data_IF_160545488350
#
_entry.id   IF_160545488350
#
_cell.length_a   1.000
_cell.length_b   1.000
_cell.length_c   1.000
_cell.angle_alpha   90.00
_cell.angle_beta   90.00
_cell.angle_gamma   90.00
#
_symmetry.space_group_name_H-M   'P 1'
#
loop_
_entity.id
_entity.type
_entity.pdbx_description
1 polymer ?
#
# COMPACT_ATOMS: atom_id res chain seq x y z
N UNK A 1 -23.23 1.67 -20.63
CA UNK A 1 -22.28 1.21 -20.06
C UNK A 1 -21.35 2.10 -19.51
N UNK A 2 -21.48 3.63 -20.22
CA UNK A 2 -20.40 4.31 -20.05
C UNK A 2 -21.13 5.37 -18.42
N UNK A 3 -22.77 5.57 -17.98
CA UNK A 3 -22.62 5.66 -17.25
C UNK A 3 -22.23 5.37 -15.64
N UNK A 4 -22.17 4.06 -15.60
CA UNK A 4 -21.77 3.48 -13.89
C UNK A 4 -20.40 4.06 -13.63
N UNK A 5 -19.17 3.96 -15.00
CA UNK A 5 -18.18 4.57 -14.41
C UNK A 5 -17.66 5.93 -14.27
N UNK A 6 -18.92 6.80 -14.49
CA UNK A 6 -19.16 8.10 -14.50
C UNK A 6 -20.24 8.58 -12.89
N UNK A 7 -21.13 7.48 -12.73
CA UNK A 7 -21.49 7.21 -11.43
C UNK A 7 -20.36 6.72 -9.92
N UNK A 8 -19.51 5.94 -11.01
CA UNK A 8 -18.52 5.34 -9.56
C UNK A 8 -17.52 6.67 -9.38
N UNK A 9 -17.00 7.20 -10.32
CA UNK A 9 -15.74 8.52 -10.15
C UNK A 9 -16.92 9.62 -9.30
N UNK A 10 -17.64 9.93 -9.47
CA UNK A 10 -18.77 10.67 -9.24
C UNK A 10 -19.08 11.19 -7.34
N UNK A 11 -18.89 9.53 -7.06
CA UNK A 11 -19.10 9.02 -5.55
C UNK A 11 -18.35 8.73 -4.92
N UNK A 12 -17.26 9.60 -5.26
CA UNK A 12 -15.87 9.14 -4.64
C UNK A 12 -16.00 10.48 -3.61
N UNK A 13 -15.49 9.94 -1.85
CA UNK A 13 -15.44 10.81 -0.94
C UNK A 13 -14.11 11.96 -1.25
N UNK A 14 -14.13 12.76 -1.80
CA UNK A 14 -13.04 13.84 -1.92
C UNK A 14 -12.78 14.14 -0.46
N UNK A 15 -11.81 14.39 0.22
CA UNK A 15 -11.32 15.01 1.50
C UNK A 15 -11.45 16.41 1.67
N UNK A 16 -12.13 17.42 2.16
CA UNK A 16 -12.53 18.60 2.31
C UNK A 16 -11.25 19.21 2.46
N UNK A 17 -10.70 20.41 1.71
CA UNK A 17 -9.47 20.99 1.99
C UNK A 17 -9.50 22.12 3.53
N UNK A 18 -8.99 22.21 4.28
CA UNK A 18 -9.17 23.74 5.67
C UNK A 18 -7.92 23.82 5.21
N UNK A 19 -6.68 23.93 3.99
CA UNK A 19 -5.62 24.73 4.16
C UNK A 19 -5.83 25.99 3.59
N UNK A 20 -5.30 27.36 4.22
CA UNK A 20 -4.93 28.72 4.20
C UNK A 20 -3.92 28.93 2.94
N UNK A 21 -2.76 28.01 2.51
CA UNK A 21 -1.51 27.76 2.39
C UNK A 21 -2.20 27.91 0.30
N UNK A 22 -1.53 28.74 -0.71
CA UNK A 22 -1.68 28.70 -1.99
C UNK A 22 -0.53 27.48 -2.36
N UNK A 23 -0.03 26.79 -2.00
CA UNK A 23 0.97 25.90 -2.68
C UNK A 23 -0.24 24.41 -2.37
N UNK A 24 -0.71 24.36 -0.61
CA UNK A 24 -1.22 23.15 -0.80
C UNK A 24 -2.67 22.95 -1.54
N UNK A 25 -3.00 24.17 -1.78
CA UNK A 25 -4.48 24.32 -3.03
C UNK A 25 -4.27 23.76 -4.21
N UNK A 26 -2.89 24.18 -4.81
CA UNK A 26 -2.14 23.86 -6.25
C UNK A 26 -1.78 22.14 -5.90
N UNK A 27 -1.27 21.71 -5.16
CA UNK A 27 -0.77 20.75 -4.87
C UNK A 27 -2.02 20.05 -4.83
N UNK A 28 -3.28 20.43 -4.19
CA UNK A 28 -4.56 19.36 -4.50
C UNK A 28 -5.40 19.25 -5.71
N UNK A 29 -5.10 20.18 -6.09
CA UNK A 29 -5.99 20.68 -7.59
C UNK A 29 -5.16 19.87 -8.80
N UNK A 30 -3.74 19.72 -8.25
CA UNK A 30 -2.62 18.76 -9.13
C UNK A 30 -3.15 17.34 -9.16
N UNK A 31 -3.26 16.72 -7.60
CA UNK A 31 -3.46 15.50 -7.12
C UNK A 31 -5.06 15.36 -7.83
N UNK A 32 -6.07 15.79 -7.72
CA UNK A 32 -7.58 15.90 -7.67
C UNK A 32 -8.17 15.73 -9.47
N UNK A 33 -6.93 16.69 -10.14
CA UNK A 33 -7.21 15.98 -11.88
C UNK A 33 -6.10 14.99 -12.11
N UNK A 34 -5.41 14.58 -11.46
CA UNK A 34 -4.49 13.40 -11.71
C UNK A 34 -5.24 12.37 -11.57
N UNK A 35 -6.23 12.28 -10.51
CA UNK A 35 -7.02 11.04 -10.13
C UNK A 35 -7.73 10.67 -10.80
N UNK A 36 -8.71 12.77 -11.29
CA UNK A 36 -9.57 11.90 -12.56
C UNK A 36 -9.13 11.33 -13.64
N UNK A 37 -7.68 11.58 -14.01
CA UNK A 37 -7.54 11.47 -15.36
C UNK A 37 -6.98 9.99 -15.16
N UNK A 38 -6.50 9.28 -14.08
CA UNK A 38 -6.79 8.02 -13.94
C UNK A 38 -8.08 7.22 -13.62
N UNK A 39 -9.31 7.51 -13.15
CA UNK A 39 -10.22 7.14 -13.77
C UNK A 39 -10.25 6.07 -12.67
N UNK A 40 -11.41 5.08 -13.06
CA UNK A 40 -11.28 3.72 -12.20
C UNK A 40 -9.87 2.93 -11.76
N UNK A 41 -8.73 3.14 -12.56
CA UNK A 41 -7.79 2.16 -12.19
C UNK A 41 -7.09 2.33 -11.09
N UNK A 42 -7.10 3.71 -10.28
CA UNK A 42 -6.92 3.94 -9.10
C UNK A 42 -7.65 2.87 -8.12
N UNK A 43 -9.04 2.71 -8.10
CA UNK A 43 -9.73 2.02 -7.69
C UNK A 43 -9.12 0.32 -7.61
N UNK A 44 -9.68 0.19 -8.70
CA UNK A 44 -8.77 -1.46 -9.21
C UNK A 44 -7.79 -1.40 -8.58
N UNK A 45 -6.47 -0.47 -8.60
CA UNK A 45 -5.23 -0.65 -8.24
C UNK A 45 -5.57 -0.84 -6.59
N UNK A 46 -5.96 0.20 -5.90
CA UNK A 46 -5.90 0.11 -4.49
C UNK A 46 -6.83 -0.98 -4.06
N UNK A 47 -7.74 -2.25 -4.62
CA UNK A 47 -8.54 -2.90 -4.19
C UNK A 47 -7.59 -3.96 -4.07
N UNK A 48 -6.56 -4.23 -5.54
CA UNK A 48 -6.45 -5.23 -6.28
C UNK A 48 -5.15 -5.71 -4.86
N UNK A 49 -4.38 -4.36 -4.84
CA UNK A 49 -3.73 -4.84 -3.65
C UNK A 49 -3.52 -5.40 -1.98
N UNK A 50 -4.81 -5.02 -1.59
CA UNK A 50 -6.09 -4.96 -0.03
C UNK A 50 -6.10 -6.51 -0.27
N UNK A 51 -6.64 -6.84 -1.77
CA UNK A 51 -7.28 -8.08 -1.53
C UNK A 51 -5.82 -9.17 -1.82
N UNK A 52 -4.62 -8.59 -2.33
CA UNK A 52 -4.04 -9.47 -2.91
C UNK A 52 -2.94 -9.93 -1.47
N UNK A 53 -3.01 -9.24 -0.40
CA UNK A 53 -2.61 -9.32 0.73
C UNK A 53 -3.20 -9.68 1.84
N UNK A 54 -4.55 -9.52 1.63
CA UNK A 54 -5.74 -9.93 2.38
C UNK A 54 -5.75 -8.57 3.71
N UNK A 55 -5.34 -7.02 3.34
CA UNK A 55 -5.37 -6.48 4.50
C UNK A 55 -5.18 -4.94 3.69
N UNK A 56 -5.52 -3.97 4.46
CA UNK A 56 -5.68 -2.67 4.16
C UNK A 56 -3.94 -1.99 4.01
N UNK A 57 -3.63 -2.02 2.75
CA UNK A 57 -2.05 -1.62 2.62
C UNK A 57 -1.68 -0.14 2.78
N UNK A 58 -1.13 -0.08 3.87
CA UNK A 58 -0.71 1.45 4.95
C UNK A 58 0.08 2.18 3.61
N UNK A 59 0.33 3.61 3.43
CA UNK A 59 1.23 4.56 2.67
C UNK A 59 2.58 3.82 2.60
N UNK A 60 2.93 3.29 4.05
CA UNK A 60 4.58 3.41 4.09
C UNK A 60 4.95 2.11 3.39
N UNK A 61 4.39 0.66 3.47
CA UNK A 61 4.81 0.03 2.66
C UNK A 61 5.00 -0.39 1.26
N UNK A 62 3.70 0.70 0.99
CA UNK A 62 3.19 1.06 -0.94
C UNK A 62 4.71 1.95 -1.14
N UNK A 63 4.86 2.94 -0.60
CA UNK A 63 5.82 3.97 -0.72
C UNK A 63 7.24 3.37 -0.46
N UNK A 64 7.55 2.40 0.38
CA UNK A 64 8.77 1.90 0.28
C UNK A 64 9.32 0.99 -0.78
N UNK A 65 8.20 0.15 -1.76
CA UNK A 65 8.13 -0.34 -2.72
C UNK A 65 8.36 0.12 -3.71
N UNK A 66 7.12 1.23 -3.97
CA UNK A 66 7.29 2.16 -4.93
C UNK A 66 9.00 3.21 -5.01
N UNK A 67 9.43 2.88 -4.01
CA UNK A 67 10.90 3.95 -4.40
C UNK A 67 11.66 2.67 -4.83
N UNK A 68 11.67 1.32 -4.22
CA UNK A 68 12.36 0.29 -4.86
C UNK A 68 12.23 0.23 -6.23
N UNK A 69 10.76 0.27 -6.78
CA UNK A 69 10.75 -0.16 -8.47
C UNK A 69 11.14 1.81 -9.55
N UNK A 70 11.24 2.52 -8.62
CA UNK A 70 11.58 3.45 -9.16
C UNK A 70 13.13 3.59 -9.54
N UNK A 71 13.70 3.15 -8.13
CA UNK A 71 15.55 3.05 -8.26
C UNK A 71 15.57 1.50 -9.37
N UNK A 72 15.35 0.14 -9.49
CA UNK A 72 15.29 -0.20 -10.48
C UNK A 72 14.72 0.09 -11.57
N UNK A 73 13.77 0.67 -12.26
CA UNK A 73 13.63 1.20 -13.42
C UNK A 73 13.66 2.16 -14.16
N UNK A 74 14.10 2.88 -13.43
CA UNK A 74 14.45 4.22 -12.90
C UNK A 74 13.14 5.26 -13.49
N UNK A 75 11.98 5.10 -13.28
CA UNK A 75 10.69 5.40 -13.09
C UNK A 75 11.07 6.83 -12.08
N UNK A 76 10.82 7.99 -12.36
CA UNK A 76 10.48 9.05 -11.61
C UNK A 76 9.25 8.98 -10.75
N UNK A 77 9.64 8.72 -9.36
CA UNK A 77 8.95 8.90 -8.36
C UNK A 77 8.59 10.54 -7.85
N UNK A 78 7.63 11.03 -8.10
CA UNK A 78 7.16 12.74 -7.84
C UNK A 78 6.81 12.85 -6.57
N UNK A 79 7.10 14.12 -6.36
CA UNK A 79 7.22 14.91 -4.46
C UNK A 79 5.53 14.84 -4.04
N UNK A 80 4.78 14.33 -5.15
CA UNK A 80 2.97 14.43 -4.33
C UNK A 80 2.87 13.01 -4.07
N UNK A 81 3.74 12.44 -5.08
CA UNK A 81 3.64 10.61 -4.66
C UNK A 81 3.82 10.27 -3.45
N UNK A 82 4.96 10.87 -2.89
CA UNK A 82 5.94 10.83 -1.60
C UNK A 82 5.22 10.97 -0.48
N UNK A 83 4.14 11.98 -0.47
CA UNK A 83 3.56 12.65 0.67
C UNK A 83 2.01 12.79 0.84
N UNK A 84 1.58 11.99 -0.83
CA UNK A 84 -0.25 11.72 -0.17
C UNK A 84 -0.59 10.62 -1.21
N UNK A 85 -1.19 9.72 -0.35
CA UNK A 85 -1.72 8.28 -0.45
C UNK A 85 -2.21 8.46 -1.96
N UNK A 86 -3.18 9.18 -2.23
CA UNK A 86 -4.06 9.50 -3.68
C UNK A 86 -2.88 9.58 -5.19
N UNK A 87 -2.28 10.25 -4.80
CA UNK A 87 -1.00 10.46 -5.63
C UNK A 87 -0.11 9.06 -5.79
N UNK A 88 0.00 8.60 -4.91
CA UNK A 88 1.01 8.17 -4.72
C UNK A 88 0.20 5.97 -5.65
N UNK A 89 -0.95 6.32 -5.47
CA UNK A 89 -2.11 5.41 -6.11
C UNK A 89 -2.03 6.00 -7.33
N UNK A 90 -2.16 6.98 -7.93
CA UNK A 90 -2.15 7.53 -9.34
C UNK A 90 -0.91 6.98 -9.66
N UNK A 91 0.21 7.09 -8.92
CA UNK A 91 1.63 6.64 -9.43
C UNK A 91 1.84 5.16 -9.88
N UNK A 92 0.81 4.47 -9.09
CA UNK A 92 0.94 2.55 -9.67
C UNK A 92 -0.06 2.88 -10.66
N UNK A 93 -1.26 3.54 -10.72
CA UNK A 93 -2.04 3.60 -11.77
C UNK A 93 -1.19 3.62 -13.08
N UNK A 94 -0.25 4.53 -13.05
CA UNK A 94 0.43 5.08 -14.58
C UNK A 94 1.34 4.30 -14.60
N UNK A 95 2.02 3.51 -13.73
CA UNK A 95 3.15 2.80 -13.50
C UNK A 95 2.90 1.08 -13.89
N UNK A 96 1.67 0.52 -14.15
CA UNK A 96 1.20 -0.64 -13.39
C UNK A 96 1.38 -1.77 -14.08
N UNK A 97 1.59 -1.41 -15.82
CA UNK A 97 2.33 -2.60 -16.05
C UNK A 97 3.70 -3.30 -15.89
N UNK A 98 4.65 -1.91 -15.23
CA UNK A 98 6.17 -2.38 -15.03
C UNK A 98 5.65 -2.89 -13.49
N UNK A 99 4.83 -2.66 -12.85
CA UNK A 99 4.92 -2.69 -11.19
C UNK A 99 4.55 -3.93 -10.57
N UNK A 100 3.05 -4.10 -11.17
CA UNK A 100 2.31 -5.39 -11.29
C UNK A 100 3.27 -6.83 -11.37
N UNK A 101 4.12 -7.10 -12.43
CA UNK A 101 4.77 -8.38 -12.27
C UNK A 101 5.92 -8.50 -10.58
N UNK A 102 6.15 -7.45 -10.06
CA UNK A 102 6.66 -7.08 -9.02
C UNK A 102 5.99 -7.25 -7.63
N UNK A 103 4.77 -7.61 -7.73
CA UNK A 103 3.70 -6.72 -6.72
C UNK A 103 3.89 -7.58 -5.34
N UNK A 104 4.54 -9.03 -5.69
CA UNK A 104 5.06 -10.29 -4.51
C UNK A 104 6.08 -8.99 -3.37
N UNK A 105 6.83 -8.85 -4.14
CA UNK A 105 7.63 -8.45 -3.14
C UNK A 105 7.52 -7.34 -2.38
N UNK A 106 6.27 -6.85 -2.27
CA UNK A 106 5.87 -5.69 -1.33
C UNK A 106 5.75 -6.36 -0.28
N UNK A 107 5.42 -7.93 0.23
CA UNK A 107 5.35 -8.18 1.11
C UNK A 107 6.58 -8.40 2.06
N UNK A 108 7.58 -8.10 1.78
CA UNK A 108 9.04 -7.44 2.35
C UNK A 108 8.59 -6.97 3.55
N UNK A 109 8.15 -5.65 3.38
CA UNK A 109 7.74 -4.10 3.51
C UNK A 109 6.72 -3.95 4.69
N UNK A 110 5.74 -5.09 4.89
CA UNK A 110 4.18 -5.62 5.20
C UNK A 110 4.89 -5.91 6.89
N UNK A 111 4.30 -5.52 7.89
CA UNK A 111 3.66 -6.06 9.29
C UNK A 111 3.62 -7.51 9.01
N UNK A 112 4.24 -8.02 10.09
CA UNK A 112 4.38 -9.82 10.04
C UNK A 112 2.71 -9.68 10.89
N UNK A 113 1.86 -9.77 10.10
CA UNK A 113 0.30 -9.84 10.20
C UNK A 113 0.08 -11.54 10.07
N UNK A 114 -1.03 -12.38 10.70
CA UNK A 114 -0.79 -13.42 10.35
C UNK A 114 -1.67 -13.28 8.54
N UNK A 115 -0.93 -13.69 8.02
CA UNK A 115 -1.52 -13.25 6.42
C UNK A 115 -2.17 -14.87 6.11
N UNK A 116 -3.50 -14.62 5.82
CA UNK A 116 -4.31 -15.99 5.74
C UNK A 116 -4.35 -15.65 4.39
N UNK A 117 -3.29 -16.57 4.24
CA UNK A 117 -3.14 -17.51 2.63
C UNK A 117 -4.41 -17.51 1.60
N UNK A 118 -4.82 -16.60 1.19
CA UNK A 118 -5.98 -17.20 0.12
C UNK A 118 -5.32 -17.22 -1.18
N UNK A 119 -4.77 -18.91 -1.29
CA UNK A 119 -4.34 -19.73 -2.02
C UNK A 119 -5.83 -20.08 -2.92
N UNK A 120 -5.66 -19.21 -4.07
CA UNK A 120 -7.04 -19.92 -5.07
C UNK A 120 -5.59 -20.80 -5.78
N UNK A 121 -6.19 -22.47 -5.27
CA UNK A 121 -5.30 -23.58 -5.77
C UNK A 121 -4.99 -24.10 -6.97
N UNK A 122 -3.72 -23.57 -6.93
CA UNK A 122 -3.05 -24.28 -7.90
C UNK A 122 -1.13 -23.66 -8.07
N UNK A 123 -0.50 -24.60 -7.44
CA UNK A 123 1.34 -24.89 -7.35
C UNK A 123 1.84 -23.48 -7.66
N UNK A 124 2.45 -23.86 -6.04
CA UNK A 124 4.06 -23.49 -6.11
C UNK A 124 4.84 -24.00 -4.40
N UNK A 125 4.90 -25.29 -4.66
CA UNK A 125 5.98 -25.22 -3.70
C UNK A 125 7.14 -24.57 -3.54
N UNK A 126 7.53 -23.38 -2.88
CA UNK A 126 8.70 -23.32 -2.63
C UNK A 126 9.15 -23.21 -1.46
N UNK A 127 9.59 -24.16 -0.93
CA UNK A 127 10.86 -24.33 -0.49
C UNK A 127 11.30 -22.82 0.50
N UNK A 128 10.47 -22.92 2.04
CA UNK A 128 10.34 -22.21 3.22
C UNK A 128 12.36 -22.60 3.95
N UNK A 129 13.21 -22.47 3.00
CA UNK A 129 14.14 -23.15 3.25
C UNK A 129 15.31 -21.37 3.00
N UNK A 130 15.38 -21.01 4.10
CA UNK A 130 16.83 -20.03 4.39
C UNK A 130 16.28 -18.50 4.44
N UNK A 131 15.84 -17.93 5.46
CA UNK A 131 16.93 -17.66 6.28
C UNK A 131 16.11 -16.96 8.01
N UNK A 132 17.30 -17.54 8.46
CA UNK A 132 17.04 -17.63 10.21
C UNK A 132 17.58 -16.00 10.09
N UNK A 133 17.00 -15.49 11.31
CA UNK A 133 16.97 -15.09 12.89
C UNK A 133 16.88 -15.38 13.89
N UNK A 134 17.14 -15.54 14.87
CA UNK A 134 16.85 -16.24 16.22
C UNK A 134 16.34 -14.93 16.96
N UNK A 135 14.71 -14.87 17.34
CA UNK A 135 13.82 -13.91 17.80
C UNK A 135 13.55 -15.14 19.14
N UNK A 136 13.95 -15.51 20.55
CA UNK A 136 13.54 -15.79 21.60
C UNK A 136 11.97 -15.30 21.29
N UNK A 137 11.58 -16.49 21.49
CA UNK A 137 9.51 -16.37 21.58
C UNK A 137 9.67 -16.16 23.00
N UNK A 138 9.60 -15.09 24.03
CA UNK A 138 9.17 -15.20 25.08
C UNK A 138 7.67 -15.89 25.13
N UNK A 139 7.76 -16.74 26.03
CA UNK A 139 6.39 -17.74 26.31
C UNK A 139 5.92 -16.44 27.19
N UNK A 140 4.61 -15.96 26.91
CA UNK A 140 4.17 -14.89 27.64
C UNK A 140 3.27 -15.67 28.42
N UNK A 141 3.42 -16.12 29.76
CA UNK A 141 2.32 -17.13 30.56
C UNK A 141 1.32 -15.44 31.40
N UNK A 142 0.18 -15.34 30.97
CA UNK A 142 -0.67 -14.64 31.82
C UNK A 142 -0.98 -14.89 33.10
N UNK A 143 -0.63 -16.22 33.83
CA UNK A 143 -0.66 -16.33 35.31
C UNK A 143 0.33 -15.75 35.73
N UNK A 144 1.49 -15.63 35.55
CA UNK A 144 2.63 -15.13 36.14
C UNK A 144 2.58 -13.75 36.29
N UNK A 145 2.49 -12.78 37.38
CA UNK A 145 2.17 -11.46 37.28
C UNK A 145 3.28 -11.09 37.88
N UNK A 146 4.55 -11.73 37.90
CA UNK A 146 5.90 -11.16 38.28
C UNK A 146 6.74 -10.60 36.80
N UNK A 147 5.96 -10.57 35.92
CA UNK A 147 6.59 -10.19 34.88
C UNK A 147 5.94 -8.29 34.87
N UNK A 148 5.09 -8.23 35.93
CA UNK A 148 4.59 -6.90 35.91
C UNK A 148 5.37 -6.07 36.41
N UNK A 149 6.43 -6.29 37.25
CA UNK A 149 7.00 -5.57 38.18
C UNK A 149 8.08 -4.72 37.66
N UNK A 150 8.26 -3.44 37.12
CA UNK A 150 9.44 -2.65 36.68
C UNK A 150 10.25 -2.55 37.98
N UNK A 151 11.34 -3.98 38.46
CA UNK A 151 12.41 -3.94 38.52
C UNK A 151 13.11 -1.95 39.13
N UNK A 152 13.04 -1.52 39.73
CA UNK A 152 14.40 0.09 39.61
C UNK A 152 14.83 -0.30 40.87
#
# INVERSE_FOLDING_TARGET
>A
MIDYVQEIISSRKVRKINSKSDRNLRDHDMITERVHNNGIKIDFVSEYIDRKFGLHVTTAPLLAFAAEMSNKYCIKLDRLAKRNRDALLCWYSENWDTVFPHLNDIAIYLPKCKIQNFTNSSEIQIESRYLMHNMDVQHFDPSDLTQLLNYH
#
